data_IF_223239626569
#
_entry.id   IF_223239626569
#
_cell.length_a   1.000
_cell.length_b   1.000
_cell.length_c   1.000
_cell.angle_alpha   90.00
_cell.angle_beta   90.00
_cell.angle_gamma   90.00
#
_symmetry.space_group_name_H-M   'P 1'
#
loop_
_entity.id
_entity.type
_entity.pdbx_description
1 polymer ?
#
# COMPACT_ATOMS: atom_id res chain seq x y z
N UNK A 1 20.43 -26.69 17.56
CA UNK A 1 20.33 -25.42 17.53
C UNK A 1 19.31 -24.71 18.44
N UNK A 2 19.30 -23.71 19.50
CA UNK A 2 18.44 -22.62 19.82
C UNK A 2 17.47 -22.57 18.89
N UNK A 3 15.91 -22.26 19.38
CA UNK A 3 14.56 -21.52 18.31
C UNK A 3 15.46 -20.12 18.04
N UNK A 4 14.81 -19.43 16.94
CA UNK A 4 14.90 -17.74 16.52
C UNK A 4 13.89 -17.74 16.92
N UNK A 5 13.44 -16.40 16.79
CA UNK A 5 12.07 -15.36 17.33
C UNK A 5 11.37 -15.65 15.69
N UNK A 6 10.04 -15.47 16.16
CA UNK A 6 9.49 -15.66 14.81
C UNK A 6 9.82 -14.04 13.69
N UNK A 7 9.27 -14.36 12.48
CA UNK A 7 9.18 -13.78 11.55
C UNK A 7 8.35 -12.86 11.19
N UNK A 8 7.86 -11.74 10.62
CA UNK A 8 6.59 -11.21 10.27
C UNK A 8 7.03 -12.19 8.11
N UNK A 9 5.88 -12.49 7.76
CA UNK A 9 6.04 -13.39 6.85
C UNK A 9 5.34 -13.10 5.68
N UNK A 10 4.16 -12.62 5.79
CA UNK A 10 2.78 -12.41 5.42
C UNK A 10 2.19 -10.71 6.10
N UNK A 11 2.07 -9.34 5.12
CA UNK A 11 1.24 -8.87 5.79
C UNK A 11 -0.26 -9.32 5.31
N UNK A 12 -1.56 -9.73 5.75
CA UNK A 12 -2.92 -9.97 5.03
C UNK A 12 -3.63 -9.00 4.99
N UNK A 13 -4.22 -8.63 3.51
CA UNK A 13 -5.16 -7.64 3.17
C UNK A 13 -6.53 -8.97 3.22
N UNK A 14 -7.85 -8.55 3.76
CA UNK A 14 -8.67 -9.58 3.27
C UNK A 14 -9.71 -8.71 2.62
N UNK A 15 -10.69 -9.35 1.64
CA UNK A 15 -10.93 -9.06 0.90
C UNK A 15 -12.50 -9.55 0.66
N UNK A 16 -13.20 -8.40 0.22
CA UNK A 16 -14.36 -9.41 -0.26
C UNK A 16 -14.79 -9.22 -1.87
N UNK A 17 -13.98 -8.27 -2.37
CA UNK A 17 -14.32 -8.56 -4.21
C UNK A 17 -13.00 -9.44 -4.44
N UNK A 18 -12.79 -9.53 -5.50
CA UNK A 18 -11.59 -10.63 -6.65
C UNK A 18 -10.37 -10.40 -6.10
N UNK A 19 -9.90 -11.35 -5.11
CA UNK A 19 -8.34 -10.57 -4.64
C UNK A 19 -7.32 -10.63 -5.78
N UNK A 20 -7.55 -11.24 -6.92
CA UNK A 20 -6.17 -11.26 -7.83
C UNK A 20 -6.55 -9.18 -8.11
N UNK A 21 -7.40 -8.73 -8.31
CA UNK A 21 -7.71 -7.03 -8.64
C UNK A 21 -7.30 -6.53 -7.81
N UNK A 22 -6.94 -6.43 -6.30
CA UNK A 22 -6.46 -5.77 -5.53
C UNK A 22 -5.08 -5.85 -4.95
N UNK A 23 -4.85 -7.26 -5.63
CA UNK A 23 -3.22 -7.67 -5.47
C UNK A 23 -2.43 -6.39 -6.96
N UNK A 24 -3.49 -6.93 -7.84
CA UNK A 24 -3.29 -5.78 -8.97
C UNK A 24 -3.10 -4.65 -8.61
N UNK A 25 -3.85 -3.97 -8.01
CA UNK A 25 -3.50 -2.64 -7.89
C UNK A 25 -2.21 -2.08 -6.92
N UNK A 26 -2.00 -3.34 -5.62
CA UNK A 26 -0.88 -3.31 -4.82
C UNK A 26 0.87 -3.38 -5.68
N UNK A 27 0.42 -4.04 -6.67
CA UNK A 27 1.68 -4.83 -7.78
C UNK A 27 1.80 -3.58 -8.20
N UNK A 28 1.06 -2.83 -9.03
CA UNK A 28 1.14 -1.82 -10.06
C UNK A 28 1.60 -0.67 -9.02
N UNK A 29 1.19 -0.49 -7.61
CA UNK A 29 1.47 1.15 -7.41
C UNK A 29 2.92 0.78 -6.56
N UNK A 30 3.46 -0.61 -6.13
CA UNK A 30 4.35 -0.62 -5.50
C UNK A 30 5.54 -1.55 -6.50
N UNK A 31 5.30 -1.35 -7.85
CA UNK A 31 6.11 -1.92 -8.74
C UNK A 31 6.68 -3.60 -9.12
N UNK A 32 6.04 -4.22 -7.71
CA UNK A 32 6.70 -5.83 -7.43
C UNK A 32 5.42 -6.89 -7.86
N UNK A 33 6.04 -7.80 -8.35
CA UNK A 33 4.94 -8.81 -8.95
C UNK A 33 3.86 -10.11 -8.15
N UNK A 34 2.83 -9.86 -8.97
CA UNK A 34 2.13 -11.10 -8.25
C UNK A 34 2.93 -12.64 -8.47
N UNK A 35 3.12 -13.27 -7.34
CA UNK A 35 3.37 -14.61 -7.50
C UNK A 35 2.77 -15.00 -8.89
N UNK A 36 4.02 -15.66 -9.48
CA UNK A 36 3.49 -16.72 -10.60
C UNK A 36 2.75 -17.68 -10.95
N UNK A 37 2.77 -18.54 -9.65
CA UNK A 37 1.72 -19.30 -9.56
C UNK A 37 0.55 -19.16 -8.93
N UNK A 38 -0.11 -17.85 -8.98
CA UNK A 38 -1.38 -17.52 -8.59
C UNK A 38 -1.85 -16.71 -9.85
N UNK A 39 -3.32 -17.15 -9.78
CA UNK A 39 -4.04 -16.82 -10.70
C UNK A 39 -5.53 -15.88 -10.54
N UNK A 40 -5.97 -14.82 -11.46
CA UNK A 40 -7.47 -14.67 -10.90
C UNK A 40 -8.47 -15.56 -10.74
N UNK A 41 -8.96 -15.41 -10.23
CA UNK A 41 -10.25 -16.17 -9.45
C UNK A 41 -9.59 -16.96 -8.24
N UNK A 42 -8.49 -16.82 -7.86
CA UNK A 42 -7.84 -17.71 -6.44
C UNK A 42 -8.32 -17.01 -5.26
N UNK A 43 -8.76 -18.09 -4.25
CA UNK A 43 -9.40 -16.98 -3.12
C UNK A 43 -7.52 -16.19 -2.14
N UNK A 44 -6.53 -16.55 -2.50
CA UNK A 44 -5.28 -16.12 -2.02
C UNK A 44 -4.47 -15.98 -2.85
N UNK A 45 -3.39 -14.27 -3.06
CA UNK A 45 -2.89 -14.02 -4.17
C UNK A 45 -1.75 -13.42 -3.36
N UNK A 46 -0.43 -13.80 -3.73
CA UNK A 46 0.97 -12.93 -2.79
C UNK A 46 0.73 -12.04 -4.27
N UNK A 47 1.26 -10.43 -3.37
CA UNK A 47 2.21 -9.79 -3.85
C UNK A 47 3.56 -9.89 -3.46
N UNK A 48 5.16 -10.19 -4.30
CA UNK A 48 5.68 -10.68 -3.42
C UNK A 48 7.13 -9.38 -3.79
N UNK A 49 7.50 -9.48 -2.24
CA UNK A 49 8.32 -7.53 -2.52
C UNK A 49 9.82 -8.25 -1.65
N UNK A 50 10.47 -7.12 -2.37
CA UNK A 50 11.84 -7.63 -1.81
C UNK A 50 13.00 -7.73 -1.17
N UNK A 51 13.95 -8.13 -0.99
CA UNK A 51 15.02 -8.38 -0.29
C UNK A 51 13.92 -9.24 1.16
N UNK A 52 14.18 -8.68 2.54
CA UNK A 52 13.18 -9.62 4.06
C UNK A 52 11.91 -8.66 3.91
N UNK A 53 11.01 -7.94 3.05
CA UNK A 53 10.18 -7.52 3.43
C UNK A 53 8.73 -8.24 3.05
N UNK A 54 8.18 -8.28 3.84
CA UNK A 54 7.02 -9.24 3.74
C UNK A 54 6.02 -9.22 2.88
N UNK A 55 6.18 -10.40 2.36
CA UNK A 55 4.75 -9.91 1.17
C UNK A 55 3.91 -9.68 1.27
N UNK A 56 2.98 -9.09 0.72
CA UNK A 56 1.30 -8.72 0.78
C UNK A 56 0.35 -9.67 0.51
N UNK A 57 -0.40 -10.58 1.44
CA UNK A 57 -1.50 -11.81 0.82
C UNK A 57 -2.79 -10.93 0.79
N UNK A 58 -3.27 -11.51 -0.59
CA UNK A 58 -4.80 -10.68 -0.43
C UNK A 58 -5.74 -11.87 -0.45
N UNK A 59 -6.65 -11.96 1.04
CA UNK A 59 -7.32 -13.87 1.05
C UNK A 59 -9.28 -12.91 0.71
N UNK A 60 -9.67 -14.01 -0.12
CA UNK A 60 -11.27 -13.47 0.02
C UNK A 60 -12.10 -14.02 1.54
N UNK A 61 -12.45 -13.02 1.83
CA UNK A 61 -13.64 -13.05 3.19
C UNK A 61 -14.80 -12.95 2.62
N UNK A 62 -15.63 -13.07 3.30
CA UNK A 62 -17.40 -13.02 3.60
C UNK A 62 -17.73 -11.52 3.77
N UNK A 63 -16.71 -10.83 4.86
CA UNK A 63 -17.36 -9.58 5.06
C UNK A 63 -16.46 -8.45 4.70
N UNK A 64 -17.09 -7.21 4.59
CA UNK A 64 -16.48 -5.67 4.06
C UNK A 64 -16.27 -5.47 5.04
N UNK A 65 -15.33 -4.29 4.81
CA UNK A 65 -14.39 -3.28 5.86
C UNK A 65 -15.72 -2.54 6.42
N UNK A 66 -15.68 -2.07 7.64
CA UNK A 66 -16.93 -1.11 7.76
C UNK A 66 -16.09 0.15 8.88
N UNK A 67 -15.17 -0.37 9.64
CA UNK A 67 -14.05 0.78 9.97
C UNK A 67 -12.98 1.12 9.40
N UNK A 68 -12.43 2.22 10.02
CA UNK A 68 -10.87 2.27 9.72
C UNK A 68 -9.96 1.36 10.07
N UNK A 69 -9.00 1.32 9.28
CA UNK A 69 -7.94 0.17 9.63
C UNK A 69 -7.04 1.20 10.72
N UNK A 70 -6.51 0.32 11.59
CA UNK A 70 -6.04 0.45 12.39
C UNK A 70 -4.08 0.80 12.19
N UNK A 71 -4.08 -0.55 11.70
CA UNK A 71 -2.23 -0.30 10.67
C UNK A 71 -2.91 0.22 9.49
N UNK A 72 -1.83 0.80 9.20
CA UNK A 72 -1.86 1.14 7.43
C UNK A 72 -0.59 1.54 6.98
N UNK A 73 -0.49 1.52 5.60
CA UNK A 73 0.99 1.91 4.85
C UNK A 73 1.33 3.47 4.82
N UNK A 74 2.83 4.09 5.08
CA UNK A 74 3.08 5.09 4.95
C UNK A 74 4.12 4.83 3.87
N UNK A 75 3.85 5.30 2.24
CA UNK A 75 4.37 5.28 1.12
C UNK A 75 5.61 6.45 1.15
N UNK A 76 6.67 6.50 0.80
CA UNK A 76 7.31 7.41 0.54
C UNK A 76 7.75 7.27 -1.25
N UNK A 77 7.18 8.28 -2.21
CA UNK A 77 7.73 8.00 -3.28
C UNK A 77 9.17 8.10 -3.67
N UNK A 78 9.20 7.88 -4.68
CA UNK A 78 10.91 7.24 -5.58
C UNK A 78 10.50 7.59 -7.17
N UNK A 79 11.52 9.21 -7.16
CA UNK A 79 11.45 9.68 -8.76
C UNK A 79 10.55 10.19 -8.89
N UNK A 80 9.69 10.83 -7.93
CA UNK A 80 7.89 11.09 -8.30
C UNK A 80 8.02 12.21 -6.79
N UNK A 81 7.77 13.26 -7.53
CA UNK A 81 6.61 13.92 -6.05
C UNK A 81 5.59 12.93 -5.40
N UNK A 82 5.12 13.88 -3.89
CA UNK A 82 3.89 13.37 -3.66
C UNK A 82 2.80 13.79 -4.57
N UNK A 83 2.97 14.88 -4.94
CA UNK A 83 1.64 14.92 -5.89
C UNK A 83 1.36 14.35 -6.80
N UNK A 84 2.29 14.10 -8.24
CA UNK A 84 2.57 13.08 -8.59
C UNK A 84 1.79 11.24 -8.21
N UNK A 85 2.94 11.06 -7.31
CA UNK A 85 2.33 9.30 -7.04
C UNK A 85 0.93 9.41 -6.79
N UNK A 86 0.28 10.64 -5.56
CA UNK A 86 -0.79 10.61 -5.61
C UNK A 86 -1.70 10.47 -6.83
N UNK A 87 -1.63 11.61 -7.94
CA UNK A 87 -2.60 10.98 -9.02
C UNK A 87 -2.57 9.74 -9.91
N UNK A 88 -1.14 9.31 -9.81
CA UNK A 88 -0.90 7.83 -10.41
C UNK A 88 -1.75 6.55 -9.62
N UNK A 89 -1.68 7.23 -8.55
CA UNK A 89 -2.47 5.78 -7.61
C UNK A 89 -4.14 6.28 -7.67
N UNK A 90 -4.09 7.40 -7.98
CA UNK A 90 -5.85 7.36 -8.60
C UNK A 90 -5.91 6.82 -10.10
N UNK A 91 -5.17 7.09 -10.62
CA UNK A 91 -5.08 6.37 -11.63
C UNK A 91 -5.01 4.95 -12.00
N UNK A 92 -4.15 4.45 -10.80
CA UNK A 92 -4.55 2.56 -11.06
C UNK A 92 -5.85 2.09 -9.84
N UNK A 93 -6.92 3.17 -9.45
CA UNK A 93 -7.77 2.98 -8.45
C UNK A 93 -8.26 2.98 -6.85
N UNK A 94 -7.17 3.95 -6.75
CA UNK A 94 -7.43 4.54 -5.28
C UNK A 94 -8.35 5.89 -5.37
N UNK A 95 -8.74 6.48 -4.06
CA UNK A 95 -9.22 7.31 -4.02
C UNK A 95 -8.67 8.38 -3.36
N UNK A 96 -8.62 9.74 -2.97
CA UNK A 96 -8.18 10.82 -1.91
C UNK A 96 -8.85 10.47 -0.95
N UNK A 97 -8.48 10.69 0.03
CA UNK A 97 -9.51 10.12 1.22
C UNK A 97 -9.92 11.70 2.11
N UNK A 98 -8.31 12.84 2.00
CA UNK A 98 -7.84 14.01 3.01
C UNK A 98 -6.59 13.99 2.67
N UNK A 99 -6.54 15.51 2.32
CA UNK A 99 -5.01 15.76 1.82
C UNK A 99 -4.90 16.67 3.26
N UNK A 100 -3.25 16.12 3.91
CA UNK A 100 -2.74 16.82 5.22
C UNK A 100 -1.40 17.24 5.13
N UNK A 101 -1.48 17.37 3.57
CA UNK A 101 -0.42 18.42 2.95
C UNK A 101 0.15 19.64 3.86
N UNK A 102 1.03 20.18 4.38
CA UNK A 102 1.30 21.46 5.17
C UNK A 102 2.10 22.65 4.63
N UNK A 103 1.47 23.55 4.96
CA UNK A 103 2.63 24.80 3.98
C UNK A 103 3.94 24.92 3.74
N UNK A 104 4.87 23.81 4.53
CA UNK A 104 6.32 23.83 4.39
C UNK A 104 6.33 22.66 3.78
N UNK A 105 5.71 21.73 2.78
CA UNK A 105 5.55 21.02 2.44
C UNK A 105 5.94 19.41 2.75
N UNK A 106 5.67 19.13 4.25
CA UNK A 106 5.41 18.19 4.79
C UNK A 106 4.22 17.95 4.84
N UNK A 107 3.38 16.78 5.32
CA UNK A 107 2.58 15.96 5.62
C UNK A 107 2.55 14.87 5.24
N UNK A 108 1.02 14.40 4.59
CA UNK A 108 0.47 13.34 3.60
C UNK A 108 -0.84 13.32 3.21
N UNK A 109 -0.84 12.90 2.35
CA UNK A 109 -2.18 12.41 1.87
C UNK A 109 -2.73 10.75 1.98
N UNK A 110 -3.44 11.06 2.46
CA UNK A 110 -4.75 9.84 3.05
C UNK A 110 -5.27 9.18 1.36
N UNK A 111 -5.47 7.81 1.26
CA UNK A 111 -6.02 7.53 0.43
C UNK A 111 -6.29 6.20 0.83
N UNK A 112 -7.74 5.83 -0.36
CA UNK A 112 -8.11 4.47 0.37
C UNK A 112 -7.36 3.72 -0.95
N UNK A 113 -7.03 2.38 -1.17
CA UNK A 113 -7.35 1.48 -2.32
C UNK A 113 -8.64 0.84 -2.95
N UNK A 114 -8.64 0.16 -3.70
CA UNK A 114 -9.90 -0.47 -4.08
C UNK A 114 -10.77 -0.78 -3.39
N UNK A 115 -10.37 -1.53 -1.86
CA UNK A 115 -11.17 -1.97 -1.25
C UNK A 115 -11.84 -1.10 0.19
N UNK A 116 -11.06 -0.06 -0.16
CA UNK A 116 -11.34 1.02 1.03
C UNK A 116 -10.00 0.84 2.14
N UNK A 117 -8.91 0.24 2.13
CA UNK A 117 -8.19 0.38 3.00
C UNK A 117 -7.56 2.00 2.88
N UNK A 118 -7.04 2.00 3.98
CA UNK A 118 -6.67 3.80 3.87
C UNK A 118 -5.18 3.13 4.11
N UNK A 119 -4.42 3.94 3.23
CA UNK A 119 -2.71 4.02 3.16
C UNK A 119 -2.45 5.58 2.87
N UNK A 120 -1.03 5.96 3.22
CA UNK A 120 -0.78 7.59 2.92
C UNK A 120 0.38 7.46 2.30
N UNK A 121 0.58 8.16 1.55
CA UNK A 121 1.49 9.02 0.62
C UNK A 121 1.93 10.28 1.23
N UNK A 122 2.94 10.15 2.06
CA UNK A 122 4.25 10.90 2.32
C UNK A 122 5.10 11.62 1.19
N UNK A 123 5.73 13.08 1.66
CA UNK A 123 6.57 13.63 0.56
C UNK A 123 7.90 12.35 0.14
N UNK A 124 8.16 12.48 -1.21
CA UNK A 124 9.00 11.87 -1.97
C UNK A 124 10.64 12.75 -1.89
N UNK A 125 11.44 12.13 -1.90
CA UNK A 125 12.93 13.04 -2.31
C UNK A 125 12.94 14.08 -3.41
N UNK A 126 11.77 14.06 -3.70
CA UNK A 126 11.80 15.61 -4.67
C UNK A 126 10.56 16.57 -4.10
N UNK A 127 9.99 16.27 -3.26
CA UNK A 127 9.11 17.55 -1.81
C UNK A 127 9.92 18.26 -1.36
N UNK A 128 9.98 19.68 -1.32
CA UNK A 128 10.53 20.26 -0.82
C UNK A 128 10.11 20.34 0.49
N UNK A 129 10.90 20.88 1.62
CA UNK A 129 10.41 20.62 2.99
C UNK A 129 11.06 21.74 3.75
N UNK A 130 10.47 22.11 4.00
CA UNK A 130 10.78 24.03 4.98
C UNK A 130 11.82 23.84 5.65
N UNK A 131 11.89 23.05 6.50
CA UNK A 131 12.64 23.30 8.21
C UNK A 131 13.74 21.44 8.00
N UNK A 132 13.71 20.85 6.60
CA UNK A 132 14.72 19.82 6.46
C UNK A 132 14.70 18.82 7.31
N UNK A 133 13.35 18.35 8.18
CA UNK A 133 12.75 17.63 8.86
C UNK A 133 12.59 16.12 8.12
N UNK A 134 13.12 15.00 8.80
CA UNK A 134 13.05 13.62 7.78
C UNK A 134 11.53 13.24 7.75
N UNK A 135 10.17 13.57 8.22
CA UNK A 135 8.76 13.83 8.10
C UNK A 135 8.05 14.98 7.79
#
# INVERSE_FOLDING_TARGET
>A
MPPSNPTIRHITFDCTGEPYDLARFWSELLGHPISDIDKPGDDEILVELPNDTPGLLFVRVPEGKTTKNRIHFDLGPTGRTRSEEVERAVSLGARILTDRTLPNGRGWVVMADPEGNEFCIERGELDKVGDGQPR
#
